data_IF_055147786725
#
_entry.id   IF_055147786725
#
_cell.length_a   1.000
_cell.length_b   1.000
_cell.length_c   1.000
_cell.angle_alpha   90.00
_cell.angle_beta   90.00
_cell.angle_gamma   90.00
#
_symmetry.space_group_name_H-M   'P 1'
#
loop_
_entity.id
_entity.type
_entity.pdbx_description
1 polymer ?
#
# COMPACT_ATOMS: atom_id res chain seq x y z
N UNK A 1 30.15 32.19 7.75
CA UNK A 1 29.65 31.56 7.22
C UNK A 1 31.09 30.14 6.85
N UNK A 2 31.73 30.15 7.30
CA UNK A 2 33.29 28.71 7.95
C UNK A 2 32.32 28.18 8.58
N UNK A 3 32.11 28.94 10.04
CA UNK A 3 31.39 27.98 11.26
C UNK A 3 30.28 26.76 10.69
N UNK A 4 29.47 27.71 10.50
CA UNK A 4 28.17 27.15 9.80
C UNK A 4 27.90 25.81 8.79
N UNK A 5 29.09 25.84 7.72
CA UNK A 5 29.52 24.82 6.92
C UNK A 5 30.72 23.82 7.75
N UNK A 6 31.20 23.81 8.31
CA UNK A 6 31.73 23.03 9.65
C UNK A 6 30.82 22.41 10.56
N UNK A 7 29.91 23.05 10.69
CA UNK A 7 28.97 21.94 11.63
C UNK A 7 28.31 21.16 10.46
N UNK A 8 27.71 21.59 9.69
CA UNK A 8 27.26 20.84 8.62
C UNK A 8 27.88 19.48 7.93
N UNK A 9 29.21 20.54 7.54
CA UNK A 9 30.19 18.87 7.28
C UNK A 9 30.26 18.34 8.30
N UNK A 10 30.63 18.30 9.36
CA UNK A 10 30.46 17.60 10.75
C UNK A 10 29.43 16.26 10.95
N UNK A 11 27.98 17.04 10.87
CA UNK A 11 27.29 16.32 11.39
C UNK A 11 26.61 15.31 9.23
N UNK A 12 26.94 15.88 8.76
CA UNK A 12 26.89 15.23 7.27
C UNK A 12 27.98 14.01 7.29
N UNK A 13 28.92 13.79 7.75
CA UNK A 13 29.76 13.07 7.69
C UNK A 13 30.17 12.05 8.73
N UNK A 14 29.36 12.77 9.93
CA UNK A 14 29.12 11.50 11.05
C UNK A 14 28.02 10.65 10.96
N UNK A 15 26.99 11.07 10.12
CA UNK A 15 26.04 9.99 9.36
C UNK A 15 26.52 9.32 8.36
N UNK A 16 26.88 9.91 7.59
CA UNK A 16 27.11 8.83 5.81
C UNK A 16 28.24 8.11 6.22
N UNK A 17 29.21 8.59 6.82
CA UNK A 17 30.46 7.69 6.54
C UNK A 17 30.22 6.48 7.59
N UNK A 18 29.07 6.09 8.44
CA UNK A 18 28.52 5.00 9.54
C UNK A 18 28.38 4.02 8.52
N UNK A 19 28.68 2.77 8.80
CA UNK A 19 28.49 1.43 8.32
C UNK A 19 26.83 0.81 7.89
N UNK A 20 26.24 1.73 9.63
CA UNK A 20 24.46 1.54 9.80
C UNK A 20 24.13 2.59 8.59
N UNK A 21 24.21 3.77 7.99
CA UNK A 21 24.08 4.56 7.12
C UNK A 21 24.14 3.66 6.01
N UNK A 22 25.05 3.30 5.19
CA UNK A 22 25.56 2.66 4.07
C UNK A 22 24.66 1.12 3.92
N UNK A 23 24.18 0.34 5.09
CA UNK A 23 23.85 -0.97 4.85
C UNK A 23 22.55 -0.14 5.26
N UNK A 24 21.70 1.31 5.91
CA UNK A 24 20.52 1.01 5.81
C UNK A 24 19.97 1.50 4.51
N UNK A 25 20.96 2.41 3.68
CA UNK A 25 20.72 3.03 2.35
C UNK A 25 20.49 1.83 1.49
N UNK A 26 20.99 0.87 1.24
CA UNK A 26 20.96 -0.38 0.22
C UNK A 26 20.17 -1.58 1.02
N UNK A 27 19.84 -1.86 2.06
CA UNK A 27 19.19 -2.90 2.86
C UNK A 27 17.17 -2.61 2.54
N UNK A 28 16.73 -1.17 2.68
CA UNK A 28 15.46 -0.77 2.49
C UNK A 28 15.27 -1.18 1.07
N UNK A 29 15.70 -0.65 0.11
CA UNK A 29 15.29 -0.98 -1.01
C UNK A 29 15.47 -1.92 -1.22
N UNK A 30 16.65 -3.11 -0.68
CA UNK A 30 16.85 -4.68 -1.05
C UNK A 30 15.58 -5.51 -0.53
N UNK A 31 15.06 -5.45 0.90
CA UNK A 31 14.27 -5.68 1.52
C UNK A 31 12.61 -5.40 0.88
N UNK A 32 12.33 -4.26 0.49
CA UNK A 32 11.30 -4.14 -0.13
C UNK A 32 11.09 -5.04 -1.50
N UNK A 33 12.28 -4.68 -2.57
CA UNK A 33 12.82 -5.63 -3.41
C UNK A 33 12.34 -7.13 -3.61
N UNK A 34 13.13 -7.68 -2.34
CA UNK A 34 12.47 -9.19 -1.59
C UNK A 34 11.06 -9.09 -1.25
N UNK A 35 10.74 -8.57 -0.44
CA UNK A 35 9.09 -8.65 -0.69
C UNK A 35 8.39 -8.24 -1.11
N UNK A 36 8.41 -7.70 -2.21
CA UNK A 36 7.50 -7.98 -3.59
C UNK A 36 7.67 -9.33 -4.30
N UNK A 37 8.62 -9.93 -4.16
CA UNK A 37 9.10 -10.61 -5.12
C UNK A 37 8.69 -11.77 -4.10
N UNK A 38 8.71 -11.87 -3.05
CA UNK A 38 8.30 -13.16 -2.28
C UNK A 38 6.58 -12.48 -1.91
N UNK A 39 6.01 -11.45 -1.35
CA UNK A 39 4.44 -11.34 -1.25
C UNK A 39 3.59 -12.16 -2.13
N UNK A 40 3.67 -12.53 -3.11
CA UNK A 40 2.79 -13.27 -4.03
C UNK A 40 3.10 -14.57 -3.40
N UNK A 41 4.50 -14.92 -2.39
CA UNK A 41 4.24 -16.60 -2.10
C UNK A 41 4.03 -16.61 -0.86
N UNK A 42 3.88 -15.41 0.20
CA UNK A 42 3.61 -15.67 1.46
C UNK A 42 2.42 -15.19 1.74
N UNK A 43 1.69 -14.68 0.43
CA UNK A 43 -0.12 -15.07 0.51
C UNK A 43 -0.30 -16.59 -0.42
N UNK A 44 0.41 -17.08 -0.58
CA UNK A 44 0.30 -18.54 -1.13
C UNK A 44 -0.35 -19.43 -0.75
N UNK A 45 -1.77 -19.90 -0.47
CA UNK A 45 -2.11 -20.70 0.20
C UNK A 45 -1.79 -21.92 -0.09
N UNK A 46 -0.12 -23.01 0.12
CA UNK A 46 -0.03 -23.62 -0.37
C UNK A 46 -0.12 -25.13 0.60
N UNK A 47 -0.68 -24.81 1.49
CA UNK A 47 -0.89 -25.79 2.78
C UNK A 47 -2.33 -25.70 3.89
N UNK A 48 -3.10 -24.48 3.03
CA UNK A 48 -4.69 -24.99 3.38
C UNK A 48 -5.11 -26.17 2.81
N UNK A 49 -5.73 -27.12 3.32
CA UNK A 49 -6.42 -28.30 3.10
C UNK A 49 -7.94 -28.29 3.06
N UNK A 50 -8.82 -28.06 1.99
CA UNK A 50 -10.43 -27.94 2.13
C UNK A 50 -11.05 -29.62 2.94
N UNK A 51 -11.26 -29.60 3.72
CA UNK A 51 -11.56 -31.01 4.24
C UNK A 51 -13.07 -31.13 4.87
N UNK A 52 -14.00 -32.16 4.72
CA UNK A 52 -15.40 -31.88 5.35
C UNK A 52 -16.01 -32.73 4.80
N UNK A 53 -17.25 -32.67 5.65
CA UNK A 53 -18.91 -33.42 5.02
C UNK A 53 -19.52 -32.40 4.77
N UNK A 54 -20.32 -32.41 3.82
CA UNK A 54 -20.87 -31.02 2.71
C UNK A 54 -22.59 -32.02 2.73
N UNK A 55 -23.81 -31.57 3.08
CA UNK A 55 -24.84 -32.29 2.77
C UNK A 55 -25.36 -30.73 2.25
N UNK A 56 -26.03 -31.54 0.93
CA UNK A 56 -27.30 -30.77 -0.02
C UNK A 56 -28.54 -31.71 -0.14
N UNK A 57 -29.70 -30.71 0.10
CA UNK A 57 -31.27 -30.74 -0.70
C UNK A 57 -31.08 -30.13 -1.54
N UNK A 58 -31.37 -31.10 -2.48
CA UNK A 58 -32.02 -30.94 -4.36
C UNK A 58 -33.21 -31.21 -4.19
N UNK A 59 -33.95 -30.63 -4.65
CA UNK A 59 -35.57 -30.75 -4.89
C UNK A 59 -35.61 -31.09 -6.39
N UNK A 60 -34.46 -30.35 -6.91
CA UNK A 60 -34.65 -29.91 -8.45
C UNK A 60 -33.89 -31.32 -9.13
N UNK A 61 -33.26 -32.31 -8.47
CA UNK A 61 -32.57 -33.52 -8.52
C UNK A 61 -31.48 -33.11 -9.95
N UNK A 62 -31.24 -31.90 -10.57
CA UNK A 62 -30.24 -31.57 -11.35
C UNK A 62 -28.98 -30.80 -10.81
N UNK A 63 -28.73 -30.29 -9.86
CA UNK A 63 -27.78 -29.52 -9.12
C UNK A 63 -27.06 -30.46 -8.65
N UNK A 64 -27.18 -31.29 -7.54
CA UNK A 64 -26.31 -32.62 -6.82
C UNK A 64 -26.10 -33.10 -7.23
N UNK A 65 -25.89 -33.59 -8.65
CA UNK A 65 -24.89 -34.61 -9.60
C UNK A 65 -23.93 -33.54 -10.26
N UNK A 66 -23.93 -32.06 -10.27
CA UNK A 66 -23.35 -31.35 -11.04
C UNK A 66 -22.02 -30.64 -10.15
N UNK A 67 -22.69 -30.94 -8.62
CA UNK A 67 -21.80 -30.12 -7.61
C UNK A 67 -21.12 -31.02 -7.17
N UNK A 68 -21.14 -32.54 -7.25
CA UNK A 68 -20.37 -33.46 -6.97
C UNK A 68 -19.41 -33.94 -7.90
N UNK A 69 -19.43 -33.05 -9.55
CA UNK A 69 -18.15 -33.37 -10.26
C UNK A 69 -18.22 -32.03 -10.03
N UNK A 70 -17.92 -31.18 -9.76
CA UNK A 70 -16.91 -29.65 -9.29
C UNK A 70 -16.35 -29.58 -8.47
N UNK A 71 -16.79 -30.78 -7.09
CA UNK A 71 -15.82 -31.02 -5.98
C UNK A 71 -14.87 -31.57 -6.41
N UNK A 72 -14.85 -32.08 -7.55
CA UNK A 72 -13.77 -33.85 -7.94
C UNK A 72 -12.22 -33.17 -8.47
N UNK A 73 -11.30 -33.82 -7.54
CA UNK A 73 -10.20 -32.99 -7.82
C UNK A 73 -9.39 -32.40 -8.34
N UNK A 74 -10.10 -33.11 -9.86
CA UNK A 74 -9.33 -32.51 -11.62
C UNK A 74 -10.48 -31.77 -11.92
N UNK A 75 -11.29 -31.67 -11.54
CA UNK A 75 -12.24 -30.49 -11.79
C UNK A 75 -11.78 -29.10 -11.07
N UNK A 76 -11.32 -29.26 -9.32
CA UNK A 76 -10.95 -27.91 -8.87
C UNK A 76 -9.49 -28.01 -9.69
N UNK A 77 -8.31 -28.80 -10.01
CA UNK A 77 -7.36 -28.39 -10.41
C UNK A 77 -7.56 -27.66 -11.78
N UNK A 78 -8.44 -27.98 -12.93
CA UNK A 78 -8.76 -27.44 -13.69
C UNK A 78 -9.24 -25.55 -13.60
N UNK A 79 -10.15 -25.41 -12.55
CA UNK A 79 -10.45 -24.55 -12.31
C UNK A 79 -9.16 -22.97 -11.48
N UNK A 80 -8.69 -23.59 -10.97
CA UNK A 80 -7.35 -22.83 -10.60
C UNK A 80 -6.42 -22.74 -11.58
N UNK A 81 -6.06 -23.63 -12.60
CA UNK A 81 -5.12 -23.33 -14.09
C UNK A 81 -5.60 -22.36 -14.21
N UNK A 82 -7.35 -22.40 -14.73
CA UNK A 82 -8.22 -21.16 -15.55
C UNK A 82 -8.24 -20.52 -15.21
N UNK A 83 -8.22 -19.86 -14.07
CA UNK A 83 -7.95 -18.91 -12.82
C UNK A 83 -6.67 -17.82 -13.08
N UNK A 84 -5.92 -18.69 -12.95
CA UNK A 84 -4.15 -18.30 -12.65
C UNK A 84 -4.30 -17.78 -14.38
N UNK A 85 -4.53 -18.17 -15.44
CA UNK A 85 -4.55 -18.16 -17.05
C UNK A 85 -5.08 -17.23 -17.01
N UNK A 86 -6.38 -16.46 -16.57
CA UNK A 86 -6.98 -15.13 -16.41
C UNK A 86 -6.58 -14.25 -16.26
N UNK A 87 -5.51 -14.85 -14.42
CA UNK A 87 -5.19 -13.46 -13.89
C UNK A 87 -4.16 -12.99 -14.61
N UNK A 88 -3.08 -13.95 -15.71
CA UNK A 88 -1.79 -13.78 -15.99
C UNK A 88 -2.54 -12.90 -17.43
N UNK A 89 -3.91 -12.91 -17.99
CA UNK A 89 -4.07 -12.69 -19.49
C UNK A 89 -4.67 -11.24 -18.50
N UNK A 90 -4.54 -10.85 -17.48
CA UNK A 90 -4.91 -9.22 -17.32
C UNK A 90 -3.42 -8.80 -16.66
N UNK A 91 -2.20 -9.40 -16.55
CA UNK A 91 -0.98 -8.51 -16.70
C UNK A 91 -0.45 -8.02 -17.99
N UNK A 92 -0.15 -6.86 -18.16
CA UNK A 92 0.80 -6.23 -19.23
C UNK A 92 1.52 -7.09 -19.91
N UNK A 93 1.57 -7.24 -21.13
CA UNK A 93 2.49 -8.30 -22.02
C UNK A 93 3.77 -7.96 -21.41
N UNK A 94 4.55 -6.90 -20.98
CA UNK A 94 6.04 -6.58 -20.80
C UNK A 94 6.08 -7.66 -19.26
N UNK A 95 5.32 -7.66 -18.64
CA UNK A 95 5.52 -8.15 -17.62
C UNK A 95 4.55 -9.56 -17.51
N UNK A 96 3.85 -10.22 -18.73
CA UNK A 96 3.45 -11.46 -18.62
C UNK A 96 4.56 -12.32 -19.37
N UNK A 97 5.40 -12.03 -20.01
CA UNK A 97 6.81 -12.56 -21.04
C UNK A 97 7.50 -13.00 -19.85
N UNK A 98 8.21 -12.11 -18.91
CA UNK A 98 8.73 -12.57 -18.02
C UNK A 98 8.33 -13.60 -17.06
N UNK A 99 7.12 -13.56 -16.92
CA UNK A 99 6.16 -14.52 -16.05
C UNK A 99 6.15 -15.58 -16.33
N UNK A 100 5.95 -15.81 -17.72
CA UNK A 100 6.02 -17.02 -18.18
C UNK A 100 6.88 -17.62 -18.49
N UNK A 101 8.14 -17.15 -18.80
CA UNK A 101 9.62 -17.76 -18.74
C UNK A 101 9.90 -18.17 -17.11
N UNK A 102 9.23 -17.76 -16.48
CA UNK A 102 9.67 -18.13 -14.84
C UNK A 102 8.58 -18.87 -13.92
N UNK A 103 7.51 -19.53 -15.01
CA UNK A 103 6.52 -20.31 -14.17
C UNK A 103 6.95 -21.45 -14.88
N UNK A 104 7.48 -23.06 -13.79
CA UNK A 104 7.84 -24.26 -14.40
C UNK A 104 6.72 -24.44 -14.91
N UNK A 105 6.48 -25.91 -15.88
CA UNK A 105 5.45 -26.76 -16.59
C UNK A 105 4.93 -27.69 -15.68
N UNK A 106 5.86 -28.34 -14.32
CA UNK A 106 4.68 -28.62 -13.38
C UNK A 106 3.72 -27.74 -12.02
N UNK A 107 3.24 -26.71 -13.06
CA UNK A 107 1.72 -25.70 -12.27
C UNK A 107 1.03 -26.63 -11.61
N UNK A 108 0.93 -27.96 -12.31
CA UNK A 108 -0.42 -28.64 -11.43
C UNK A 108 0.16 -28.81 -10.03
N UNK A 109 1.57 -29.40 -9.68
CA UNK A 109 1.61 -29.95 -8.26
C UNK A 109 1.79 -28.51 -7.29
N UNK A 110 2.02 -27.06 -7.76
CA UNK A 110 2.25 -25.92 -7.13
C UNK A 110 0.93 -25.40 -6.57
N UNK A 111 -0.27 -26.04 -7.31
CA UNK A 111 -1.75 -25.64 -7.22
C UNK A 111 -1.88 -25.80 -6.29
N UNK A 112 -1.59 -26.17 -4.78
CA UNK A 112 -1.95 -26.54 -3.80
C UNK A 112 -2.46 -28.25 -3.24
N UNK A 113 -2.63 -28.68 -1.92
CA UNK A 113 -3.07 -29.91 -2.21
C UNK A 113 -4.61 -30.42 -2.92
N UNK A 114 -5.11 -31.37 -3.22
CA UNK A 114 -6.45 -31.61 -3.51
C UNK A 114 -7.53 -31.94 -2.60
N UNK A 115 -8.88 -31.07 -2.72
CA UNK A 115 -9.90 -31.07 -1.79
C UNK A 115 -10.41 -32.10 -1.43
N UNK A 116 -10.58 -32.74 -0.16
CA UNK A 116 -10.75 -33.85 0.68
C UNK A 116 -12.20 -33.89 0.95
N UNK A 117 -13.20 -33.68 0.05
CA UNK A 117 -14.56 -33.21 0.27
C UNK A 117 -15.63 -34.31 -0.09
N UNK A 118 -16.47 -34.59 0.92
CA UNK A 118 -17.67 -35.71 0.52
C UNK A 118 -19.05 -34.78 0.99
N UNK A 119 -19.31 -35.22 0.00
CA UNK A 119 -20.36 -34.95 -0.23
C UNK A 119 -21.95 -35.73 -0.39
N UNK A 120 -23.13 -35.69 0.70
CA UNK A 120 -24.01 -36.39 1.13
C UNK A 120 -25.06 -35.57 0.50
N UNK A 121 -26.15 -36.79 -0.53
CA UNK A 121 -27.52 -36.04 -0.92
C UNK A 121 -28.06 -36.73 -0.16
N UNK A 122 -28.91 -35.50 0.56
CA UNK A 122 -30.31 -35.68 1.42
C UNK A 122 -31.60 -35.70 0.61
N UNK A 123 -32.67 -36.60 1.24
CA UNK A 123 -34.02 -36.04 0.70
C UNK A 123 -34.64 -35.14 0.12
N UNK A 124 -35.37 -34.64 -1.07
CA UNK A 124 -35.89 -33.50 -1.30
C UNK A 124 -36.97 -33.11 -0.14
N UNK A 125 -37.41 -34.17 0.82
CA UNK A 125 -38.70 -34.26 1.91
C UNK A 125 -37.69 -33.71 3.27
N UNK A 126 -36.40 -33.77 3.00
CA UNK A 126 -35.72 -33.84 4.15
C UNK A 126 -36.09 -33.04 5.94
N UNK A 127 -36.16 -33.03 6.82
CA UNK A 127 -36.41 -31.91 7.86
C UNK A 127 -35.39 -31.20 7.91
N UNK A 128 -35.52 -30.10 7.48
CA UNK A 128 -34.52 -29.13 7.74
C UNK A 128 -33.88 -28.64 8.95
N UNK A 129 -34.71 -29.02 9.88
CA UNK A 129 -34.32 -28.96 11.91
C UNK A 129 -33.45 -30.18 12.16
N UNK A 130 -33.46 -31.20 11.66
CA UNK A 130 -32.59 -32.01 11.98
C UNK A 130 -31.67 -31.94 10.70
N UNK A 131 -31.26 -31.41 9.89
CA UNK A 131 -30.43 -31.33 8.87
C UNK A 131 -29.26 -30.03 9.50
N UNK A 132 -30.53 -29.12 10.22
CA UNK A 132 -29.38 -27.83 10.94
C UNK A 132 -28.79 -28.58 12.13
N UNK A 133 -29.15 -29.69 12.87
CA UNK A 133 -28.77 -29.91 13.82
C UNK A 133 -27.88 -31.18 13.73
N UNK A 134 -27.99 -31.63 13.21
CA UNK A 134 -26.61 -32.44 12.01
C UNK A 134 -25.57 -31.52 12.23
N UNK A 135 -25.55 -30.10 11.28
CA UNK A 135 -24.63 -29.19 11.21
C UNK A 135 -23.76 -28.38 12.92
N UNK A 136 -24.96 -28.35 13.27
CA UNK A 136 -25.19 -28.11 14.84
C UNK A 136 -24.37 -28.93 15.84
N UNK A 137 -24.01 -30.26 15.36
CA UNK A 137 -22.82 -31.12 16.49
C UNK A 137 -21.96 -31.48 16.73
N UNK A 138 -20.92 -30.67 17.20
CA UNK A 138 -19.87 -30.39 17.25
C UNK A 138 -19.10 -31.43 18.11
N UNK A 139 -19.02 -32.60 16.79
CA UNK A 139 -17.92 -34.08 16.55
C UNK A 139 -17.57 -34.15 15.39
N UNK A 140 -16.58 -33.85 14.94
CA UNK A 140 -15.71 -34.73 14.74
C UNK A 140 -14.98 -35.15 15.39
N UNK A 141 -14.91 -36.72 15.51
CA UNK A 141 -14.27 -37.78 16.35
C UNK A 141 -13.29 -37.82 15.90
N UNK A 142 -11.98 -38.32 16.55
CA UNK A 142 -10.66 -38.35 15.90
C UNK A 142 -10.37 -39.21 14.72
N UNK A 143 -10.59 -38.67 13.17
CA UNK A 143 -10.56 -39.46 12.00
C UNK A 143 -12.00 -39.23 11.14
N UNK A 144 -12.52 -38.30 11.85
CA UNK A 144 -14.03 -38.18 11.35
C UNK A 144 -14.34 -36.69 10.34
N UNK A 145 -14.49 -37.10 9.20
CA UNK A 145 -14.79 -35.26 8.58
C UNK A 145 -15.04 -34.42 9.38
N UNK A 146 -15.04 -33.20 9.34
CA UNK A 146 -15.76 -32.38 9.83
C UNK A 146 -16.91 -32.00 9.08
N UNK A 147 -18.30 -31.92 9.86
CA UNK A 147 -18.99 -31.53 9.19
C UNK A 147 -19.10 -29.80 8.32
N UNK A 148 -18.46 -29.54 7.16
CA UNK A 148 -18.44 -28.24 6.85
C UNK A 148 -19.48 -27.49 6.54
N UNK A 149 -20.70 -28.10 5.73
CA UNK A 149 -21.59 -27.02 5.43
C UNK A 149 -23.15 -28.16 4.99
N UNK A 150 -24.54 -27.10 5.09
CA UNK A 150 -25.54 -27.69 4.40
C UNK A 150 -26.26 -26.54 3.39
N UNK A 151 -26.23 -27.28 2.35
CA UNK A 151 -26.63 -26.60 1.34
C UNK A 151 -28.31 -26.54 0.48
N UNK A 152 -29.29 -25.84 0.74
CA UNK A 152 -30.57 -26.16 0.48
C UNK A 152 -30.69 -25.42 -0.95
N UNK A 153 -31.36 -25.98 -1.93
CA UNK A 153 -31.30 -25.64 -3.40
C UNK A 153 -32.76 -25.34 -3.72
N UNK A 154 -32.94 -23.56 -3.85
CA UNK A 154 -34.73 -23.49 -4.19
C UNK A 154 -34.90 -24.50 -4.72
N UNK A 155 -36.78 -24.70 -4.97
CA UNK A 155 -37.15 -25.37 -5.90
C UNK A 155 -37.10 -24.99 -7.39
N UNK A 156 -37.21 -23.36 -7.45
CA UNK A 156 -37.43 -22.62 -8.67
C UNK A 156 -35.77 -22.19 -9.10
N UNK A 157 -35.15 -22.86 -8.28
CA UNK A 157 -33.36 -22.48 -8.79
C UNK A 157 -32.80 -22.57 -10.08
N UNK A 158 -33.36 -23.58 -10.76
CA UNK A 158 -32.50 -24.22 -12.11
C UNK A 158 -33.78 -23.84 -13.19
N UNK A 159 -35.17 -24.27 -13.22
CA UNK A 159 -36.40 -23.86 -14.04
C UNK A 159 -37.54 -23.19 -13.46
N UNK A 160 -37.63 -21.59 -13.78
CA UNK A 160 -38.74 -21.01 -12.71
C UNK A 160 -39.85 -21.35 -14.00
N UNK A 161 -40.92 -21.01 -13.03
CA UNK A 161 -42.38 -21.01 -13.57
C UNK A 161 -42.85 -19.87 -14.95
N UNK A 162 -42.21 -18.58 -14.53
CA UNK A 162 -42.64 -17.54 -15.34
C UNK A 162 -40.82 -17.20 -16.31
N UNK A 163 -40.45 -17.07 -17.29
CA UNK A 163 -39.55 -16.64 -18.45
C UNK A 163 -39.32 -15.47 -17.66
N UNK A 164 -39.52 -14.59 -17.46
CA UNK A 164 -39.46 -12.62 -17.06
C UNK A 164 -39.05 -12.93 -15.37
N UNK A 165 -39.43 -13.64 -14.37
CA UNK A 165 -38.88 -13.82 -13.10
C UNK A 165 -37.36 -14.09 -13.04
N UNK A 166 -37.27 -13.54 -11.98
CA UNK A 166 -35.98 -14.21 -11.31
C UNK A 166 -36.06 -15.10 -10.50
N UNK A 167 -34.78 -16.20 -11.27
CA UNK A 167 -34.75 -17.91 -10.57
C UNK A 167 -34.19 -17.86 -8.97
N UNK A 168 -34.39 -19.33 -8.94
CA UNK A 168 -34.59 -19.15 -7.43
C UNK A 168 -33.18 -19.53 -6.73
N UNK A 169 -32.68 -19.45 -5.73
CA UNK A 169 -31.46 -19.29 -5.30
C UNK A 169 -31.17 -20.56 -4.11
N UNK A 170 -30.24 -20.32 -3.36
CA UNK A 170 -29.75 -21.74 -2.39
C UNK A 170 -29.36 -20.78 -1.45
N UNK A 171 -29.69 -21.62 0.08
CA UNK A 171 -29.44 -21.16 1.05
C UNK A 171 -28.28 -22.24 1.98
N UNK A 172 -26.76 -21.16 2.12
CA UNK A 172 -25.93 -22.05 2.78
C UNK A 172 -25.65 -21.97 4.43
N UNK A 173 -25.81 -22.92 4.85
CA UNK A 173 -25.53 -22.53 6.13
C UNK A 173 -24.57 -23.49 7.02
N UNK A 174 -23.57 -22.87 7.60
CA UNK A 174 -22.19 -23.41 8.10
C UNK A 174 -22.04 -23.22 9.73
N UNK A 175 -20.81 -23.39 10.09
CA UNK A 175 -20.73 -23.89 11.43
C UNK A 175 -20.19 -22.39 11.45
N UNK A 176 -20.04 -21.66 13.11
CA UNK A 176 -19.79 -20.25 13.04
C UNK A 176 -17.99 -20.43 13.42
N UNK A 177 -17.27 -21.39 13.23
CA UNK A 177 -15.95 -21.47 13.14
C UNK A 177 -15.04 -22.24 11.98
N UNK A 178 -15.95 -21.88 10.81
CA UNK A 178 -15.76 -22.33 9.64
C UNK A 178 -14.74 -21.03 8.84
N UNK A 179 -13.77 -22.10 7.97
CA UNK A 179 -12.83 -20.93 7.56
C UNK A 179 -13.34 -19.60 6.77
N UNK A 180 -13.35 -18.93 6.09
CA UNK A 180 -13.78 -18.29 5.00
C UNK A 180 -13.52 -18.73 3.39
N UNK A 181 -12.10 -19.49 3.75
CA UNK A 181 -11.83 -20.26 2.29
C UNK A 181 -12.36 -21.71 2.03
N UNK A 182 -13.36 -22.40 3.19
CA UNK A 182 -14.26 -23.36 2.61
C UNK A 182 -15.19 -22.66 2.64
N UNK A 183 -15.87 -21.87 2.86
CA UNK A 183 -16.94 -21.07 2.43
C UNK A 183 -17.25 -20.24 0.69
N UNK A 184 -15.87 -19.61 0.66
CA UNK A 184 -15.69 -19.21 -0.51
C UNK A 184 -15.80 -20.55 -1.72
N UNK A 185 -14.98 -21.73 -1.45
CA UNK A 185 -15.10 -22.69 -2.31
C UNK A 185 -16.57 -23.21 -2.07
N UNK A 186 -17.72 -23.35 -1.64
CA UNK A 186 -18.76 -23.50 -1.51
C UNK A 186 -19.56 -22.82 -2.51
N UNK A 187 -19.51 -21.54 -2.05
CA UNK A 187 -20.13 -20.72 -3.38
C UNK A 187 -19.80 -20.76 -4.34
N UNK A 188 -18.62 -21.02 -4.95
CA UNK A 188 -18.24 -21.31 -6.18
C UNK A 188 -18.75 -22.77 -6.66
N UNK A 189 -18.63 -23.30 -5.86
CA UNK A 189 -19.06 -24.93 -6.05
C UNK A 189 -20.42 -25.11 -6.85
N UNK A 190 -21.23 -24.65 -5.55
CA UNK A 190 -22.70 -24.21 -5.87
C UNK A 190 -23.36 -23.46 -6.97
N UNK A 191 -22.40 -22.22 -7.38
CA UNK A 191 -22.63 -21.41 -8.17
C UNK A 191 -22.36 -22.07 -9.86
N UNK A 192 -21.58 -22.79 -9.93
CA UNK A 192 -21.20 -23.42 -11.33
C UNK A 192 -21.72 -24.19 -11.46
N UNK A 193 -22.37 -25.56 -10.15
CA UNK A 193 -23.21 -26.48 -10.57
C UNK A 193 -24.97 -26.06 -10.96
N UNK A 194 -25.18 -24.41 -10.07
CA UNK A 194 -26.37 -24.55 -10.45
C UNK A 194 -26.50 -23.65 -11.93
N UNK A 195 -25.26 -22.86 -12.15
CA UNK A 195 -24.99 -22.18 -13.45
C UNK A 195 -25.23 -23.35 -14.92
N UNK A 196 -24.80 -24.53 -14.78
CA UNK A 196 -24.46 -25.69 -15.68
C UNK A 196 -25.38 -26.03 -15.50
N UNK A 197 -26.30 -26.79 -14.75
CA UNK A 197 -27.49 -26.86 -14.28
C UNK A 197 -28.82 -26.45 -15.36
N UNK A 198 -28.89 -24.66 -14.81
CA UNK A 198 -29.75 -23.83 -15.61
C UNK A 198 -29.25 -23.99 -17.25
N UNK A 199 -27.93 -23.92 -17.87
CA UNK A 199 -27.34 -24.19 -19.63
C UNK A 199 -27.85 -25.32 -19.67
N UNK A 200 -28.00 -26.46 -19.09
CA UNK A 200 -28.41 -27.76 -19.43
C UNK A 200 -30.14 -27.28 -19.51
N UNK A 201 -30.31 -27.17 -18.98
CA UNK A 201 -32.54 -27.27 -18.82
C UNK A 201 -32.70 -26.43 -19.49
N UNK A 202 -31.91 -24.73 -20.55
CA UNK A 202 -32.23 -23.97 -21.86
C UNK A 202 -31.29 -25.13 -22.96
N UNK A 203 -31.03 -26.32 -22.86
CA UNK A 203 -30.40 -26.31 -23.75
C UNK A 203 -28.96 -25.70 -24.55
N UNK A 204 -28.23 -24.81 -23.67
CA UNK A 204 -27.14 -24.50 -23.89
C UNK A 204 -26.14 -24.81 -23.43
N UNK A 205 -25.35 -24.82 -24.58
CA UNK A 205 -23.94 -25.30 -24.12
C UNK A 205 -22.98 -24.55 -23.29
N UNK A 206 -22.71 -24.70 -22.16
CA UNK A 206 -21.77 -23.51 -21.16
C UNK A 206 -20.42 -23.14 -21.56
N UNK A 207 -20.01 -24.50 -22.52
CA UNK A 207 -18.80 -23.83 -23.22
C UNK A 207 -18.66 -22.69 -24.51
N UNK A 208 -19.98 -22.83 -24.99
CA UNK A 208 -20.44 -21.99 -26.12
C UNK A 208 -20.58 -20.34 -25.33
N UNK A 209 -21.34 -20.48 -24.01
CA UNK A 209 -21.88 -19.40 -23.66
C UNK A 209 -20.89 -18.75 -22.89
N UNK A 210 -19.96 -19.25 -22.23
CA UNK A 210 -18.48 -18.77 -21.63
C UNK A 210 -17.46 -17.75 -22.83
N UNK A 211 -17.48 -18.73 -24.25
CA UNK A 211 -16.74 -17.93 -25.17
C UNK A 211 -17.00 -16.64 -25.55
N UNK A 212 -19.43 -16.97 -25.73
CA UNK A 212 -19.80 -15.97 -26.17
C UNK A 212 -19.57 -14.70 -25.42
N UNK A 213 -19.56 -15.12 -23.90
CA UNK A 213 -19.15 -13.60 -23.15
C UNK A 213 -17.91 -13.44 -22.52
N UNK A 214 -16.75 -13.81 -23.11
CA UNK A 214 -15.30 -14.12 -23.07
C UNK A 214 -14.61 -12.77 -24.68
N UNK A 215 -15.24 -11.61 -24.49
CA UNK A 215 -14.65 -10.39 -24.65
C UNK A 215 -13.25 -9.91 -24.05
N UNK A 216 -11.78 -10.59 -24.60
CA UNK A 216 -10.73 -10.40 -23.60
C UNK A 216 -10.62 -8.37 -23.87
N UNK A 217 -10.31 -8.00 -22.79
CA UNK A 217 -9.99 -6.67 -22.98
C UNK A 217 -8.81 -6.42 -23.65
N UNK A 218 -9.01 -5.85 -24.63
CA UNK A 218 -7.88 -5.84 -25.63
C UNK A 218 -7.07 -4.38 -24.85
N UNK A 219 -6.08 -4.37 -24.66
CA UNK A 219 -4.94 -3.22 -24.27
C UNK A 219 -5.54 -1.55 -24.59
N UNK A 220 -5.63 -0.79 -23.82
CA UNK A 220 -6.37 0.40 -24.62
C UNK A 220 -4.99 1.04 -24.96
N UNK A 221 -4.73 1.43 -26.73
CA UNK A 221 -4.10 2.25 -26.70
C UNK A 221 -4.05 3.56 -26.75
N UNK A 222 -3.27 4.48 -25.55
CA UNK A 222 -3.48 5.94 -25.60
C UNK A 222 -2.83 6.46 -26.79
N UNK A 223 -4.17 7.34 -27.02
CA UNK A 223 -3.72 8.16 -28.44
C UNK A 223 -3.21 9.36 -27.95
N UNK A 224 -2.26 10.12 -28.04
CA UNK A 224 -1.42 11.40 -27.72
C UNK A 224 -0.26 11.67 -28.23
N UNK A 225 0.03 13.09 -28.22
CA UNK A 225 1.09 13.54 -29.37
C UNK A 225 2.43 13.04 -28.99
N UNK A 226 3.03 11.74 -29.35
CA UNK A 226 4.07 11.79 -29.67
C UNK A 226 4.80 10.02 -29.29
N UNK A 227 3.91 9.37 -28.70
CA UNK A 227 3.76 7.47 -28.76
C UNK A 227 2.68 7.04 -28.64
N UNK A 228 2.66 6.10 -29.24
CA UNK A 228 1.63 4.99 -29.23
C UNK A 228 2.53 3.96 -27.86
N UNK A 229 2.00 3.77 -26.92
CA UNK A 229 2.81 3.29 -25.72
C UNK A 229 1.63 2.72 -25.43
N UNK A 230 1.69 1.58 -25.22
CA UNK A 230 0.36 0.34 -24.41
C UNK A 230 0.40 1.34 -23.00
N UNK A 231 -0.54 1.00 -23.01
CA UNK A 231 -1.04 2.02 -21.43
C UNK A 231 -0.77 0.93 -20.04
N UNK A 232 0.53 1.22 -19.64
CA UNK A 232 0.89 0.46 -18.67
C UNK A 232 0.07 1.27 -17.25
N UNK A 233 -1.23 1.18 -17.55
CA UNK A 233 -2.54 2.33 -16.95
C UNK A 233 -1.86 1.90 -14.94
N UNK A 234 -2.04 0.65 -14.57
CA UNK A 234 -1.26 0.62 -13.57
C UNK A 234 -0.15 1.21 -12.79
N UNK A 235 0.80 1.00 -13.23
CA UNK A 235 1.97 1.82 -13.29
C UNK A 235 2.14 3.41 -13.20
N UNK A 236 1.57 3.75 -14.30
CA UNK A 236 1.53 5.21 -13.83
C UNK A 236 0.69 6.18 -13.25
N UNK A 237 -0.22 5.11 -12.63
CA UNK A 237 -1.40 5.58 -11.59
C UNK A 237 -0.17 5.23 -10.12
N UNK A 238 0.83 4.51 -10.19
CA UNK A 238 1.35 4.60 -9.30
C UNK A 238 2.83 5.46 -9.12
N UNK A 239 3.07 6.30 -9.89
CA UNK A 239 3.97 7.22 -10.22
C UNK A 239 3.76 8.67 -8.95
N UNK A 240 2.50 9.08 -9.10
CA UNK A 240 2.73 10.09 -7.74
C UNK A 240 2.60 9.39 -6.50
N UNK A 241 2.54 8.00 -6.22
CA UNK A 241 3.12 7.89 -4.67
C UNK A 241 4.48 7.29 -4.69
N UNK A 242 4.86 6.99 -5.78
CA UNK A 242 6.17 7.07 -5.72
C UNK A 242 7.17 8.06 -5.40
N UNK A 243 6.76 9.09 -6.10
CA UNK A 243 7.48 10.76 -5.84
C UNK A 243 7.17 11.09 -4.40
N UNK A 244 5.77 10.81 -4.02
CA UNK A 244 5.53 11.55 -2.77
C UNK A 244 6.06 10.57 -1.41
N UNK A 245 6.11 9.39 -1.76
CA UNK A 245 7.17 8.13 -1.45
C UNK A 245 8.55 8.79 -0.86
N UNK A 246 9.44 9.12 -2.07
CA UNK A 246 10.55 9.34 -1.86
C UNK A 246 10.55 10.48 -0.89
N UNK A 247 10.13 12.04 -1.42
CA UNK A 247 10.24 12.73 -1.12
C UNK A 247 9.83 12.67 1.14
N UNK A 248 8.81 11.50 1.36
CA UNK A 248 8.39 11.58 2.65
C UNK A 248 9.26 11.29 3.10
N UNK A 249 10.26 9.85 2.51
CA UNK A 249 10.95 9.23 3.53
C UNK A 249 12.48 10.05 3.44
N UNK A 250 12.93 10.48 2.73
CA UNK A 250 13.74 11.73 2.59
C UNK A 250 13.55 12.84 3.67
N UNK A 251 12.26 13.11 3.99
CA UNK A 251 12.26 13.99 4.82
C UNK A 251 12.33 13.39 6.51
N UNK A 252 11.34 12.45 6.63
CA UNK A 252 11.43 11.70 8.01
C UNK A 252 12.52 11.14 8.32
N UNK A 253 13.37 10.70 7.74
CA UNK A 253 14.38 9.52 7.95
C UNK A 253 15.25 10.58 8.40
N UNK A 254 15.75 12.05 7.76
CA UNK A 254 16.39 12.87 8.18
C UNK A 254 16.41 14.09 9.05
N UNK A 255 15.03 14.35 8.84
CA UNK A 255 14.42 14.85 10.51
C UNK A 255 14.58 14.04 11.44
N UNK A 256 13.80 12.83 11.60
CA UNK A 256 14.23 11.89 12.93
C UNK A 256 15.56 11.53 13.47
N UNK A 257 16.99 11.86 12.09
CA UNK A 257 18.10 11.48 12.76
C UNK A 257 18.43 12.63 13.24
N UNK A 258 18.21 14.11 13.01
CA UNK A 258 18.62 15.32 13.26
C UNK A 258 17.68 15.76 14.91
N UNK A 259 16.80 15.07 14.79
CA UNK A 259 15.58 15.20 16.15
C UNK A 259 16.65 14.65 17.45
N UNK A 260 16.91 13.47 16.88
CA UNK A 260 17.74 12.22 17.69
C UNK A 260 19.23 12.95 18.17
N UNK A 261 19.81 12.91 17.28
CA UNK A 261 21.05 13.68 17.58
C UNK A 261 21.24 14.75 18.48
N UNK A 262 19.97 15.72 18.22
CA UNK A 262 20.16 16.74 19.11
C UNK A 262 19.24 16.23 20.31
N UNK A 263 18.64 15.70 20.75
CA UNK A 263 18.79 15.14 22.20
C UNK A 263 19.41 14.28 22.57
N UNK A 264 20.41 13.49 22.09
CA UNK A 264 21.27 12.82 22.63
C UNK A 264 22.80 13.93 23.00
N UNK A 265 22.96 14.75 21.91
CA UNK A 265 23.85 15.83 21.89
C UNK A 265 23.90 17.02 23.60
N UNK A 266 22.41 16.74 23.31
CA UNK A 266 22.01 18.04 24.98
C UNK A 266 21.46 16.95 25.84
N UNK A 267 21.69 15.63 25.98
CA UNK A 267 21.56 15.22 27.45
C UNK A 267 22.94 14.62 27.26
N UNK A 268 23.90 14.42 26.77
CA UNK A 268 25.10 13.53 26.96
C UNK A 268 26.12 15.50 27.35
N UNK A 269 25.25 16.20 27.28
CA UNK A 269 26.48 17.93 27.36
C UNK A 269 27.08 18.41 26.57
N UNK A 270 27.05 17.42 25.33
CA UNK A 270 28.00 17.84 23.94
C UNK A 270 27.68 19.41 23.95
N UNK A 271 26.34 19.65 23.71
CA UNK A 271 25.79 21.33 23.30
C UNK A 271 26.50 22.01 24.27
N UNK A 272 26.94 21.90 25.26
CA UNK A 272 27.54 23.13 26.10
C UNK A 272 29.06 22.84 25.97
N UNK A 273 29.45 22.42 25.33
CA UNK A 273 30.85 22.27 24.53
C UNK A 273 31.25 22.70 23.22
N UNK A 274 29.97 22.66 22.83
CA UNK A 274 29.60 23.57 21.08
C UNK A 274 29.43 24.60 21.05
N UNK A 275 28.53 25.18 21.68
CA UNK A 275 27.53 26.72 22.30
C UNK A 275 29.64 27.23 22.65
N UNK A 276 30.40 26.91 23.22
CA UNK A 276 31.57 27.49 23.79
C UNK A 276 32.19 27.90 21.80
N UNK A 277 32.29 26.63 21.23
CA UNK A 277 32.72 27.25 19.98
C UNK A 277 31.88 27.95 18.79
N UNK A 278 30.81 27.67 18.61
CA UNK A 278 30.08 28.36 17.75
C UNK A 278 28.23 28.71 18.53
N UNK A 279 28.06 29.77 17.73
CA UNK A 279 26.42 30.54 18.45
C UNK A 279 25.59 29.48 18.25
N UNK A 280 24.31 29.37 18.73
CA UNK A 280 22.76 28.53 18.61
C UNK A 280 22.68 28.69 17.18
N UNK A 281 22.77 30.23 16.67
CA UNK A 281 22.28 30.13 15.40
C UNK A 281 23.09 29.46 14.39
N UNK A 282 24.14 29.58 14.50
CA UNK A 282 25.29 29.14 13.47
C UNK A 282 25.20 27.38 14.33
N UNK A 283 24.79 26.95 14.87
CA UNK A 283 24.89 25.43 15.41
C UNK A 283 23.17 24.68 14.57
N UNK A 284 22.52 25.80 14.89
CA UNK A 284 21.17 25.30 14.71
C UNK A 284 21.10 25.59 12.53
N UNK A 285 21.73 26.34 12.33
CA UNK A 285 21.81 26.48 10.26
C UNK A 285 22.60 25.08 10.27
N UNK A 286 23.75 25.17 10.94
CA UNK A 286 24.74 23.49 10.62
C UNK A 286 23.62 22.51 10.48
N UNK A 287 23.16 22.12 11.45
CA UNK A 287 22.52 20.94 11.70
C UNK A 287 21.25 20.72 10.76
N UNK A 288 21.01 21.68 10.48
CA UNK A 288 19.62 21.65 9.36
C UNK A 288 20.32 21.40 8.07
N UNK A 289 21.53 22.28 7.60
CA UNK A 289 21.86 21.75 6.15
C UNK A 289 22.66 20.43 6.57
N UNK A 290 23.75 20.32 7.48
CA UNK A 290 24.03 18.88 7.24
C UNK A 290 23.04 17.60 7.04
N UNK A 291 22.04 17.65 8.13
CA UNK A 291 21.13 16.68 7.75
C UNK A 291 20.16 16.52 6.07
N UNK A 292 19.84 17.99 6.05
CA UNK A 292 19.44 17.94 4.76
C UNK A 292 20.26 16.91 3.54
N UNK A 293 21.37 17.89 3.92
CA UNK A 293 22.78 17.33 2.78
C UNK A 293 22.38 15.74 3.01
N UNK A 294 22.21 14.85 3.97
CA UNK A 294 22.61 13.12 4.14
C UNK A 294 21.02 12.88 3.45
N UNK A 295 19.68 13.27 3.62
CA UNK A 295 18.37 13.14 3.15
C UNK A 295 18.83 13.33 1.92
N UNK A 296 19.33 14.34 0.90
CA UNK A 296 19.58 14.58 -0.25
C UNK A 296 19.97 13.68 -1.03
N UNK A 297 21.29 13.26 -0.39
CA UNK A 297 21.82 11.71 -1.00
C UNK A 297 21.61 10.60 -1.21
N UNK A 298 20.57 10.41 -0.08
CA UNK A 298 19.42 9.48 0.30
C UNK A 298 18.34 9.04 -0.97
N UNK A 299 17.65 10.50 -0.90
CA UNK A 299 16.94 10.70 -1.98
C UNK A 299 17.36 10.36 -3.12
N UNK A 300 18.48 11.21 -4.10
CA UNK A 300 19.21 11.21 -4.60
C UNK A 300 19.25 9.35 -5.55
N UNK A 301 19.81 8.68 -3.98
CA UNK A 301 20.20 7.30 -4.61
C UNK A 301 18.91 6.41 -4.88
N UNK A 302 17.59 6.21 -3.86
CA UNK A 302 16.42 5.84 -3.79
C UNK A 302 15.81 6.45 -5.23
N UNK A 303 15.97 7.90 -5.94
CA UNK A 303 15.68 8.06 -7.09
C UNK A 303 16.41 7.17 -8.00
N UNK A 304 17.78 7.15 -8.05
CA UNK A 304 18.78 6.38 -9.01
C UNK A 304 17.78 5.16 -9.15
N UNK A 305 17.78 4.37 -8.01
CA UNK A 305 17.44 3.23 -7.99
C UNK A 305 15.97 2.61 -8.89
N UNK A 306 15.29 3.70 -8.86
CA UNK A 306 13.73 3.86 -9.09
C UNK A 306 14.15 3.90 -11.29
N UNK A 307 14.31 5.10 -11.13
CA UNK A 307 14.81 5.07 -12.58
C UNK A 307 16.27 3.92 -13.07
N UNK A 308 16.71 3.36 -12.76
CA UNK A 308 17.15 2.43 -13.17
C UNK A 308 16.44 1.05 -13.38
N UNK A 309 15.28 0.82 -12.12
CA UNK A 309 14.16 -0.51 -12.73
C UNK A 309 13.35 0.34 -13.97
N UNK A 310 13.07 1.14 -14.00
CA UNK A 310 11.82 2.14 -14.87
C UNK A 310 13.09 1.71 -16.60
N UNK A 311 14.02 2.06 -16.81
CA UNK A 311 15.14 1.96 -17.52
C UNK A 311 14.76 0.20 -17.77
N UNK A 312 15.37 -0.53 -17.31
CA UNK A 312 15.33 -2.33 -17.36
C UNK A 312 14.17 -2.82 -17.49
N UNK A 313 12.63 -2.27 -17.78
CA UNK A 313 11.69 -2.44 -18.27
C UNK A 313 11.43 -1.76 -19.43
N UNK A 314 12.19 -0.83 -20.13
CA UNK A 314 11.71 0.19 -21.08
C UNK A 314 10.72 1.46 -20.86
N UNK A 315 10.46 1.67 -19.06
CA UNK A 315 9.78 2.49 -18.54
C UNK A 315 10.03 3.89 -18.31
N UNK A 316 11.00 4.15 -19.04
CA UNK A 316 12.05 5.44 -18.50
C UNK A 316 11.08 7.02 -19.51
N UNK A 317 10.34 6.47 -20.14
CA UNK A 317 9.25 7.46 -20.80
C UNK A 317 8.28 7.57 -20.11
N UNK A 318 8.17 7.03 -19.40
CA UNK A 318 6.88 7.53 -18.11
C UNK A 318 7.23 8.81 -16.94
N UNK A 319 8.76 8.68 -17.14
CA UNK A 319 9.14 9.92 -15.83
C UNK A 319 9.13 11.09 -17.08
N UNK A 320 8.88 12.28 -16.69
CA UNK A 320 9.30 13.80 -17.11
C UNK A 320 10.47 14.02 -16.40
N UNK A 321 11.40 14.63 -16.64
CA UNK A 321 12.90 14.78 -16.26
C UNK A 321 12.28 16.41 -15.55
N UNK A 322 11.65 16.70 -15.16
CA UNK A 322 11.24 18.36 -14.74
C UNK A 322 10.52 17.57 -13.84
N UNK A 323 9.97 16.74 -13.35
CA UNK A 323 9.48 16.07 -12.55
C UNK A 323 10.72 15.81 -11.30
N UNK A 324 11.98 15.33 -11.80
CA UNK A 324 12.90 15.26 -10.84
C UNK A 324 13.22 16.12 -10.22
N UNK A 325 13.66 17.37 -10.98
CA UNK A 325 13.62 18.91 -10.85
C UNK A 325 12.96 19.71 -9.89
N UNK A 326 11.82 19.04 -9.86
CA UNK A 326 10.50 19.88 -8.63
C UNK A 326 10.48 18.87 -7.45
N UNK A 327 10.78 17.49 -7.77
CA UNK A 327 10.86 16.90 -6.33
C UNK A 327 12.60 17.44 -5.76
N UNK A 328 13.25 17.81 -6.15
CA UNK A 328 14.64 18.50 -5.30
C UNK A 328 14.12 19.78 -4.66
N UNK A 329 13.24 20.47 -5.27
CA UNK A 329 12.97 22.03 -5.14
C UNK A 329 11.82 21.39 -3.91
N UNK A 330 10.69 21.22 -4.04
CA UNK A 330 10.06 20.28 -2.90
C UNK A 330 10.43 19.84 -1.60
N UNK A 331 11.28 18.82 -1.74
CA UNK A 331 12.53 18.19 -0.92
C UNK A 331 12.83 19.13 -0.16
N UNK A 332 13.49 20.02 -1.07
CA UNK A 332 14.21 21.52 -0.08
C UNK A 332 13.25 22.37 1.08
N UNK A 333 12.41 22.80 0.32
CA UNK A 333 10.97 23.23 1.05
C UNK A 333 10.79 22.34 2.29
N UNK A 334 10.09 21.23 1.89
CA UNK A 334 9.80 20.21 2.99
C UNK A 334 10.65 19.85 4.12
N UNK A 335 11.58 19.98 3.42
CA UNK A 335 12.50 19.46 4.71
C UNK A 335 12.88 21.03 5.61
N UNK A 336 13.32 21.85 4.43
CA UNK A 336 13.04 23.26 5.68
C UNK A 336 12.37 23.45 6.69
N UNK A 337 10.72 23.50 6.47
CA UNK A 337 9.60 23.27 6.91
C UNK A 337 9.80 22.64 8.08
N UNK A 338 9.72 21.38 7.80
CA UNK A 338 9.66 19.85 9.12
C UNK A 338 10.98 19.88 9.86
N UNK A 339 12.07 19.96 9.11
CA UNK A 339 13.28 19.75 9.64
C UNK A 339 13.43 20.49 10.89
N UNK A 340 13.30 22.39 10.62
CA UNK A 340 13.50 22.91 11.47
C UNK A 340 12.29 22.81 12.51
N UNK A 341 11.24 22.41 12.38
CA UNK A 341 10.41 22.29 13.92
C UNK A 341 10.76 20.93 14.38
N UNK A 342 11.05 20.09 13.83
CA UNK A 342 11.95 18.57 14.31
C UNK A 342 13.54 18.82 15.23
N UNK A 343 14.34 19.69 14.62
CA UNK A 343 14.98 20.06 15.48
C UNK A 343 14.77 21.02 16.45
N UNK A 344 14.37 22.19 16.60
CA UNK A 344 13.08 22.65 17.67
C UNK A 344 12.81 22.48 18.79
N UNK A 345 11.80 20.96 18.60
CA UNK A 345 11.38 20.03 19.31
C UNK A 345 12.34 19.18 20.62
N UNK A 346 13.85 18.97 19.44
CA UNK A 346 15.04 18.65 20.26
C UNK A 346 15.68 18.74 21.09
N UNK A 347 16.11 20.62 20.41
CA UNK A 347 16.56 21.44 21.39
C UNK A 347 15.33 21.26 22.73
N UNK A 348 14.36 21.48 22.78
CA UNK A 348 13.65 21.80 23.69
C UNK A 348 13.33 20.82 24.80
N UNK A 349 13.86 19.62 24.37
CA UNK A 349 13.43 18.41 25.17
C UNK A 349 14.87 17.24 25.89
N UNK A 350 14.93 16.76 27.08
CA UNK A 350 16.03 16.60 27.10
C UNK A 350 16.18 14.91 27.07
N UNK A 351 15.24 14.15 26.92
CA UNK A 351 15.30 12.53 26.50
C UNK A 351 14.57 12.56 25.25
N UNK A 352 14.17 10.99 24.80
CA UNK A 352 13.23 11.02 23.65
C UNK A 352 11.82 10.41 23.77
N UNK A 353 12.07 9.92 24.67
CA UNK A 353 10.45 9.63 25.21
C UNK A 353 9.92 11.13 25.37
N UNK A 354 10.24 12.16 25.69
CA UNK A 354 9.72 13.64 25.75
C UNK A 354 9.56 14.08 24.06
N UNK A 355 10.41 13.73 23.25
CA UNK A 355 10.72 13.99 22.00
C UNK A 355 9.64 13.39 21.22
N UNK A 356 8.86 12.14 21.58
CA UNK A 356 8.03 11.57 20.73
C UNK A 356 6.71 12.05 21.20
N UNK A 357 6.56 12.64 22.32
CA UNK A 357 5.26 13.38 22.78
C UNK A 357 5.07 14.36 22.01
N UNK A 358 5.91 15.55 21.68
CA UNK A 358 6.15 16.44 21.01
C UNK A 358 6.09 16.67 19.71
N UNK A 359 6.99 15.47 19.01
CA UNK A 359 6.78 15.27 17.27
C UNK A 359 4.48 14.93 16.83
N UNK A 360 3.75 14.08 17.66
CA UNK A 360 2.64 13.81 17.25
C UNK A 360 2.48 14.75 16.46
N UNK A 361 1.78 15.77 16.00
CA UNK A 361 1.15 16.87 15.44
C UNK A 361 2.25 16.92 14.54
N UNK A 362 3.32 16.77 14.26
CA UNK A 362 4.52 16.81 13.00
C UNK A 362 4.26 15.53 12.24
N UNK A 363 3.89 14.17 12.70
CA UNK A 363 4.00 13.13 11.88
C UNK A 363 2.34 13.40 11.21
N UNK A 364 1.82 13.88 12.63
CA UNK A 364 0.22 14.17 11.47
C UNK A 364 0.46 14.97 10.16
N UNK A 365 0.49 15.67 10.38
CA UNK A 365 0.95 16.98 9.03
C UNK A 365 2.20 15.86 8.12
N UNK A 366 2.85 15.29 8.01
CA UNK A 366 3.37 14.28 7.28
C UNK A 366 2.79 13.25 7.03
N UNK A 367 1.78 12.87 7.48
CA UNK A 367 0.61 11.83 7.21
C UNK A 367 -0.47 11.87 6.74
N UNK A 368 -1.09 13.45 6.28
CA UNK A 368 -1.69 14.26 5.54
C UNK A 368 -1.92 13.45 4.16
N UNK A 369 -0.87 13.96 3.71
CA UNK A 369 -0.62 14.04 2.07
C UNK A 369 -1.02 12.14 1.57
N UNK A 370 -0.24 11.26 2.32
CA UNK A 370 -0.19 10.04 2.74
C UNK A 370 -1.71 9.36 2.69
N UNK A 371 -2.40 10.15 3.60
CA UNK A 371 -4.08 9.68 3.61
C UNK A 371 -4.66 10.19 2.55
N UNK A 372 -4.51 11.02 2.15
CA UNK A 372 -4.89 12.02 0.76
C UNK A 372 -4.60 11.22 -0.57
N UNK A 373 -3.75 10.70 -0.75
CA UNK A 373 -2.86 10.35 -1.71
C UNK A 373 -3.70 9.71 -3.25
N UNK A 374 -4.40 8.74 -2.40
CA UNK A 374 -5.04 7.86 -3.63
C UNK A 374 -6.71 8.66 -4.23
N UNK A 375 -6.62 10.11 -3.63
CA UNK A 375 -7.87 10.84 -4.07
C UNK A 375 -7.20 12.11 -4.81
N UNK A 376 -6.05 12.00 -4.39
CA UNK A 376 -5.41 13.56 -5.08
C UNK A 376 -5.15 13.02 -6.31
N UNK A 377 -4.86 11.91 -6.55
CA UNK A 377 -3.88 11.05 -7.67
C UNK A 377 -5.28 10.76 -8.41
N UNK A 378 -6.52 10.60 -7.98
CA UNK A 378 -7.34 10.01 -9.18
C UNK A 378 -8.36 11.33 -9.48
N UNK A 379 -8.30 12.61 -9.01
CA UNK A 379 -9.04 13.45 -8.73
C UNK A 379 -8.10 14.85 -8.99
N UNK A 380 -6.53 15.29 -9.66
CA UNK A 380 -5.97 16.18 -9.39
C UNK A 380 -6.28 17.12 -9.32
N UNK A 381 -7.76 18.27 -9.89
CA UNK A 381 -8.72 18.77 -10.03
C UNK A 381 -9.22 19.12 -8.92
N UNK A 382 -9.81 18.43 -7.94
CA UNK A 382 -11.09 18.59 -7.34
C UNK A 382 -10.21 19.89 -5.94
N UNK A 383 -11.60 20.24 -5.42
CA UNK A 383 -10.82 21.34 -4.34
C UNK A 383 -10.34 20.89 -3.16
N UNK A 384 -10.22 19.05 -2.36
CA UNK A 384 -9.60 18.43 -1.54
C UNK A 384 -7.44 19.21 -2.53
N UNK A 385 -8.26 18.24 -3.47
CA UNK A 385 -6.18 18.28 -4.36
C UNK A 385 -5.61 19.82 -4.01
N UNK A 386 -6.62 20.65 -4.79
CA UNK A 386 -6.36 22.34 -4.12
C UNK A 386 -5.55 22.65 -2.88
N UNK A 387 -6.75 22.55 -2.39
CA UNK A 387 -6.31 22.80 -0.41
C UNK A 387 -4.93 21.98 -0.37
N UNK A 388 -5.16 20.65 -0.95
CA UNK A 388 -3.75 19.79 0.03
C UNK A 388 -2.43 20.35 -0.64
N UNK A 389 -2.52 20.84 -2.16
CA UNK A 389 -1.43 21.26 -2.77
C UNK A 389 -0.88 23.00 -2.34
N UNK A 390 -1.76 23.60 -1.71
CA UNK A 390 -1.27 24.73 -0.65
C UNK A 390 -1.25 25.16 0.43
N UNK A 391 -1.70 24.21 1.43
CA UNK A 391 -1.65 24.09 2.40
C UNK A 391 -0.52 23.76 3.24
N UNK A 392 0.93 24.73 4.38
CA UNK A 392 1.76 24.14 4.21
C UNK A 392 2.35 23.81 5.56
N UNK A 393 2.88 22.67 5.89
CA UNK A 393 4.05 21.80 5.01
C UNK A 393 3.53 20.94 3.71
N UNK A 394 1.94 20.40 4.07
CA UNK A 394 1.42 19.40 2.92
C UNK A 394 1.84 19.96 1.58
N UNK A 395 1.01 20.94 1.48
CA UNK A 395 1.86 21.75 0.19
C UNK A 395 2.83 20.93 -1.05
N UNK A 396 4.12 21.07 0.15
CA UNK A 396 5.28 20.28 -1.08
C UNK A 396 5.05 18.56 -1.28
N UNK A 397 4.27 17.98 -0.64
CA UNK A 397 3.53 16.59 -0.84
C UNK A 397 2.94 17.15 -1.93
N UNK A 398 1.83 17.51 -1.44
CA UNK A 398 0.37 17.73 -2.16
C UNK A 398 0.47 18.22 -3.70
N UNK A 399 1.32 19.24 -4.02
CA UNK A 399 1.51 19.46 -5.70
C UNK A 399 2.19 18.73 -6.29
N UNK A 400 3.18 17.91 -6.05
CA UNK A 400 4.31 16.64 -6.75
C UNK A 400 3.17 15.88 -6.86
N UNK A 401 2.38 15.34 -6.16
CA UNK A 401 1.14 14.26 -6.50
C UNK A 401 0.59 14.76 -7.56
N UNK A 402 0.07 16.05 -7.67
CA UNK A 402 -0.44 16.40 -8.56
C UNK A 402 0.11 16.80 -10.21
N UNK A 403 1.54 17.08 -9.93
CA UNK A 403 2.39 16.99 -10.74
C UNK A 403 2.68 15.76 -11.45
N UNK A 404 2.74 14.52 -10.83
CA UNK A 404 3.40 13.31 -11.22
C UNK A 404 2.45 12.82 -11.79
N UNK A 405 1.14 13.18 -11.43
CA UNK A 405 -0.54 12.44 -12.24
C UNK A 405 -0.73 13.09 -13.83
N UNK A 406 -1.63 11.94 -13.98
CA UNK A 406 -2.06 12.12 -15.59
C UNK A 406 -2.34 13.52 -16.20
N UNK A 407 -3.18 14.13 -14.92
CA UNK A 407 -3.34 15.49 -15.72
C UNK A 407 -2.51 16.34 -14.38
N UNK A 408 -1.35 16.93 -15.00
CA UNK A 408 -0.66 17.89 -14.23
C UNK A 408 -1.29 19.88 -13.75
N UNK A 409 -0.90 20.15 -12.95
CA UNK A 409 -1.60 21.60 -12.33
C UNK A 409 -0.92 22.34 -13.70
N UNK A 410 -1.77 23.47 -13.94
CA UNK A 410 -1.00 24.78 -14.66
C UNK A 410 -0.14 25.33 -13.83
N UNK A 411 0.78 25.76 -14.58
CA UNK A 411 2.08 26.13 -14.31
C UNK A 411 2.15 27.23 -13.31
N UNK A 412 1.33 28.01 -13.04
CA UNK A 412 1.09 29.05 -11.96
C UNK A 412 0.58 28.46 -10.96
N UNK A 413 0.32 27.29 -10.74
CA UNK A 413 -0.03 26.93 -9.21
C UNK A 413 0.89 26.31 -8.51
N UNK A 414 1.80 25.76 -9.63
CA UNK A 414 3.35 25.38 -9.28
C UNK A 414 4.04 26.05 -8.46
N UNK A 415 4.44 27.38 -8.97
CA UNK A 415 4.84 28.53 -8.87
C UNK A 415 4.52 29.18 -7.52
N UNK A 416 3.07 29.25 -7.31
CA UNK A 416 2.47 29.96 -6.24
C UNK A 416 2.62 28.73 -4.88
N UNK A 417 2.79 27.42 -5.28
CA UNK A 417 3.01 26.61 -3.98
C UNK A 417 4.48 26.67 -4.02
N UNK A 418 4.86 26.97 -4.72
CA UNK A 418 6.78 26.94 -3.69
C UNK A 418 7.06 28.60 -3.44
N UNK A 419 5.97 29.43 -3.88
CA UNK A 419 6.16 30.70 -3.04
C UNK A 419 5.90 30.58 -1.59
N UNK A 420 4.33 30.03 -1.53
CA UNK A 420 3.57 29.66 -0.10
C UNK A 420 4.92 28.12 0.63
N UNK A 421 5.46 27.86 0.03
CA UNK A 421 6.29 27.17 0.83
C UNK A 421 7.55 27.59 1.44
N UNK A 422 8.22 28.42 0.28
CA UNK A 422 8.98 29.52 0.92
C UNK A 422 8.95 30.28 2.28
N UNK A 423 8.19 31.42 1.99
CA UNK A 423 6.99 31.96 2.85
C UNK A 423 6.64 30.73 4.57
N UNK A 424 6.52 29.73 4.00
CA UNK A 424 6.52 28.91 5.15
C UNK A 424 7.98 28.59 5.71
N UNK A 425 8.61 28.69 4.78
CA UNK A 425 9.85 27.95 5.36
C UNK A 425 10.49 29.29 6.32
N UNK A 426 10.34 30.62 6.05
CA UNK A 426 10.63 31.41 6.68
C UNK A 426 10.04 31.74 8.20
N UNK A 427 8.93 31.23 8.20
CA UNK A 427 8.10 31.57 9.60
C UNK A 427 8.32 30.19 10.11
N UNK A 428 8.97 29.02 9.79
CA UNK A 428 9.25 27.63 10.50
C UNK A 428 10.29 28.06 10.89
N UNK A 429 11.74 28.19 10.14
CA UNK A 429 12.90 28.91 10.41
C UNK A 429 13.01 29.89 11.66
N UNK A 430 12.76 30.73 11.28
CA UNK A 430 12.09 32.00 12.52
C UNK A 430 11.20 31.17 13.65
N UNK A 431 10.10 30.87 13.76
CA UNK A 431 9.84 30.02 15.13
C UNK A 431 10.78 29.04 16.06
N UNK A 432 11.75 28.30 14.80
CA UNK A 432 12.40 27.17 15.43
C UNK A 432 13.55 27.94 15.96
N UNK A 433 14.31 28.89 15.48
CA UNK A 433 14.70 29.41 16.07
C UNK A 433 14.55 30.21 17.44
N UNK A 434 14.16 30.30 17.56
CA UNK A 434 13.31 31.17 18.93
C UNK A 434 13.47 30.33 19.84
N UNK A 435 12.68 28.98 19.58
CA UNK A 435 12.70 27.93 20.27
C UNK A 435 14.11 27.39 20.73
N UNK A 436 14.92 27.08 19.55
CA UNK A 436 16.04 26.61 19.62
C UNK A 436 17.22 27.50 20.72
N UNK A 437 17.53 28.43 20.42
CA UNK A 437 17.66 29.59 21.41
C UNK A 437 17.09 29.21 22.64
N UNK A 438 16.11 29.41 23.11
CA UNK A 438 15.97 29.04 24.44
C UNK A 438 15.99 27.48 24.93
N UNK A 439 15.40 26.36 24.39
CA UNK A 439 15.36 25.31 24.42
C UNK A 439 16.81 24.69 24.85
N UNK A 440 17.54 24.99 24.16
CA UNK A 440 18.84 24.56 24.45
C UNK A 440 19.91 24.75 25.69
N UNK A 441 18.99 26.00 26.43
CA UNK A 441 19.53 26.27 27.69
C UNK A 441 18.39 25.70 28.70
N UNK A 442 17.27 25.59 28.40
CA UNK A 442 16.63 24.39 29.70
C UNK A 442 16.60 23.76 30.02
N UNK A 443 16.86 23.19 31.17
CA UNK A 443 16.90 22.10 31.42
C UNK A 443 15.80 21.61 32.97
N UNK A 444 15.39 20.63 32.77
CA UNK A 444 14.16 20.62 33.62
C UNK A 444 12.95 19.69 32.61
N UNK A 445 11.66 20.57 33.51
CA UNK A 445 10.58 19.65 33.02
C UNK A 445 10.14 19.85 31.66
N UNK A 446 9.61 18.82 31.04
CA UNK A 446 9.29 18.75 29.30
C UNK A 446 8.43 20.28 29.22
N UNK A 447 8.64 20.83 27.92
CA UNK A 447 7.89 21.77 27.51
C UNK A 447 6.57 21.43 27.38
N UNK A 448 5.63 21.30 27.37
CA UNK A 448 4.27 21.61 26.53
C UNK A 448 4.40 22.46 25.27
N UNK A 449 2.78 22.18 24.58
CA UNK A 449 2.89 22.87 23.64
C UNK A 449 2.73 24.55 23.76
N UNK A 450 1.78 24.78 24.88
CA UNK A 450 1.80 26.00 24.64
C UNK A 450 2.88 27.10 25.94
N UNK A 451 3.81 26.16 26.29
CA UNK A 451 5.43 26.69 26.27
C UNK A 451 5.81 26.84 25.15
N UNK A 452 5.98 26.09 24.76
CA UNK A 452 7.21 26.61 22.82
C UNK A 452 6.25 27.30 22.82
N UNK A 453 5.06 27.82 21.93
CA UNK A 453 4.08 28.99 21.98
C UNK A 453 4.55 30.19 22.53
N UNK A 454 5.19 30.03 23.54
CA UNK A 454 4.99 31.07 25.04
C UNK A 454 6.63 32.16 24.55
N UNK A 455 7.85 30.76 24.42
CA UNK A 455 8.83 30.87 23.53
C UNK A 455 9.11 31.98 22.79
N UNK A 456 8.37 31.50 22.23
CA UNK A 456 8.27 32.49 20.13
C UNK A 456 7.30 33.61 20.43
N UNK A 457 6.69 34.09 21.46
CA UNK A 457 6.32 35.30 21.86
C UNK A 457 7.73 36.11 22.91
N UNK A 458 8.05 35.43 23.82
CA UNK A 458 9.18 35.92 24.79
C UNK A 458 10.96 36.42 23.98
N UNK A 459 10.91 35.26 23.23
CA UNK A 459 12.38 35.53 22.71
C UNK A 459 12.02 36.70 21.28
#
# INVERSE_FOLDING_TARGET
>A
MTRIVQVALRDFLAVVTTKGFVFGLVATPAIGGILVLVAPSLFDDRDYRIAGEYAIVDPTGAVAPRMRAAIEPQAVAGRRLAALRRGMDRVPEPVRSVAEDAVPPSLAAELGPPPDVRLTVLPADADLEEARAWLAEDSAAPGEPRRAALIVIHHDAVTGEDPAAALGTYDLYVPAGLDDRDVDFCHEAIREAITEARAAAHDLDRAAVERLLEVPRQASIAVGAGAEGETVGGLTRLLPAAYMILLMVGIMVGGQNMLTSTVEEKSNRVVEVLLSAVSPMELMAGKLLGAMAVSFVMMAFYAGIGLALLASFSLLGLVDPWLILYLGIFFVLGFLVLGSLMLAVGAAVNDMNEAASLQGPLIVAIMVPWIFWPAVARSPDSTLALVVSFLPPVNTFGMLIRMASTQPPPWWQVWLSIAIGAAAVVGAVWVAAKVFRIGLLMYGKPPDFRTLIRWVRAA
#
